data_IF_941878900670
#
_entry.id   IF_941878900670
#
_cell.length_a   1.000
_cell.length_b   1.000
_cell.length_c   1.000
_cell.angle_alpha   90.00
_cell.angle_beta   90.00
_cell.angle_gamma   90.00
#
_symmetry.space_group_name_H-M   'P 1'
#
loop_
_entity.id
_entity.type
_entity.pdbx_description
1 polymer ?
#
# COMPACT_ATOMS: atom_id res chain seq x y z
N UNK A 1 2.06 2.45 -16.24
CA UNK A 1 0.85 1.52 -15.68
C UNK A 1 0.64 1.45 -14.68
N UNK A 2 -1.03 1.72 -13.81
CA UNK A 2 -1.17 1.22 -12.77
C UNK A 2 -1.46 0.51 -11.90
N UNK A 3 -1.39 0.12 -10.81
CA UNK A 3 -1.73 -1.11 -10.18
C UNK A 3 -2.13 -1.23 -8.92
N UNK A 4 -3.18 -1.98 -8.98
CA UNK A 4 -3.58 -2.08 -7.84
C UNK A 4 -3.08 -3.33 -6.92
N UNK A 5 -2.63 -3.51 -5.60
CA UNK A 5 -2.18 -4.86 -5.00
C UNK A 5 -3.03 -4.92 -3.67
N UNK A 6 -3.94 -6.17 -3.47
CA UNK A 6 -4.92 -6.32 -2.28
C UNK A 6 -4.47 -7.49 -1.64
N UNK A 7 -4.15 -7.36 -0.82
CA UNK A 7 -3.21 -8.21 0.87
C UNK A 7 -5.19 -8.70 1.18
N UNK A 8 -4.86 -9.41 1.67
CA UNK A 8 -5.55 -10.17 2.81
C UNK A 8 -6.33 -8.93 4.35
N UNK A 9 -5.36 -7.78 4.29
CA UNK A 9 -6.05 -7.19 5.60
C UNK A 9 -7.36 -6.32 5.75
N UNK A 10 -7.97 -5.65 6.59
CA UNK A 10 -9.27 -5.48 6.92
C UNK A 10 -9.92 -4.43 5.65
N UNK A 11 -10.72 -4.54 5.23
CA UNK A 11 -11.55 -3.66 4.35
C UNK A 11 -13.15 -3.34 5.38
N UNK A 12 -12.97 -2.04 5.52
CA UNK A 12 -14.36 -1.48 5.71
C UNK A 12 -15.48 -1.35 4.18
N UNK A 13 -16.82 -1.15 4.60
CA UNK A 13 -17.84 -0.54 3.39
C UNK A 13 -16.96 0.76 2.36
N UNK A 14 -16.57 1.54 3.71
CA UNK A 14 -15.47 3.22 2.84
C UNK A 14 -14.40 2.54 1.74
N UNK A 15 -13.72 1.65 1.83
CA UNK A 15 -12.70 1.32 0.98
C UNK A 15 -13.21 1.88 -0.53
N UNK A 16 -12.18 2.70 -0.93
CA UNK A 16 -11.71 3.66 -1.75
C UNK A 16 -11.82 2.29 -3.45
N UNK A 17 -11.21 0.70 -2.57
CA UNK A 17 -11.01 -0.13 -3.84
C UNK A 17 -11.64 -0.16 -5.24
N UNK A 18 -12.44 -0.27 -4.70
CA UNK A 18 -13.76 -0.13 -5.81
C UNK A 18 -13.38 1.25 -7.28
N UNK A 19 -13.19 2.42 -6.89
CA UNK A 19 -12.82 3.92 -7.56
C UNK A 19 -11.24 3.67 -8.22
N UNK A 20 -10.27 3.07 -7.27
CA UNK A 20 -9.00 2.59 -7.64
C UNK A 20 -8.84 1.14 -8.89
N UNK A 21 -9.80 0.14 -8.13
CA UNK A 21 -9.65 -0.73 -9.36
C UNK A 21 -9.97 -0.49 -10.26
N UNK A 22 -11.01 0.62 -10.76
CA UNK A 22 -11.29 0.83 -12.74
C UNK A 22 -10.30 1.42 -13.29
N UNK A 23 -9.04 2.00 -13.36
CA UNK A 23 -7.82 2.23 -13.98
C UNK A 23 -7.01 1.52 -13.65
N UNK A 24 -7.05 0.41 -12.71
CA UNK A 24 -5.93 0.41 -12.67
C UNK A 24 -5.94 -1.66 -13.12
N UNK A 25 -4.72 -2.36 -13.23
CA UNK A 25 -5.33 -3.90 -12.95
C UNK A 25 -4.62 -3.87 -11.86
N UNK A 26 -5.33 -5.42 -11.43
CA UNK A 26 -6.02 -5.47 -9.98
C UNK A 26 -5.22 -6.64 -9.66
N UNK A 27 -4.07 -6.87 -9.29
CA UNK A 27 -3.24 -8.20 -8.17
C UNK A 27 -4.21 -8.56 -6.95
N UNK A 28 -4.63 -9.93 -6.84
CA UNK A 28 -4.50 -10.41 -5.76
C UNK A 28 -4.00 -11.06 -5.21
N UNK A 29 -3.59 -10.76 -3.71
CA UNK A 29 -2.21 -11.21 -2.95
C UNK A 29 -3.16 -12.54 -1.81
N UNK A 30 -3.25 -13.45 -1.83
CA UNK A 30 -3.63 -14.41 -1.11
C UNK A 30 -5.25 -14.46 -0.84
N UNK A 31 -5.64 -13.94 0.51
CA UNK A 31 -7.04 -14.19 0.70
C UNK A 31 -7.73 -12.26 0.04
N UNK A 32 -6.88 -11.59 -0.20
CA UNK A 32 -6.79 -10.16 -1.20
C UNK A 32 -7.95 -10.67 -2.19
N UNK A 33 -8.42 -12.15 -2.72
CA UNK A 33 -9.53 -12.30 -3.57
C UNK A 33 -10.69 -12.63 -2.97
N UNK A 34 -10.91 -12.45 -1.68
CA UNK A 34 -12.48 -12.46 -1.00
C UNK A 34 -12.64 -11.07 -1.09
N UNK A 35 -11.66 -9.88 -0.57
CA UNK A 35 -12.12 -8.47 -0.97
C UNK A 35 -12.63 -8.14 -2.75
N UNK A 36 -11.80 -8.83 -3.34
CA UNK A 36 -12.19 -8.37 -5.10
C UNK A 36 -13.31 -9.46 -5.09
N UNK A 37 -13.75 -10.76 -4.51
CA UNK A 37 -15.56 -11.26 -4.62
C UNK A 37 -16.30 -10.34 -4.20
N UNK A 38 -15.95 -9.77 -2.65
CA UNK A 38 -16.69 -9.05 -1.79
C UNK A 38 -17.47 -7.78 -3.05
N UNK A 39 -16.13 -6.61 -3.45
CA UNK A 39 -16.09 -5.86 -4.41
C UNK A 39 -17.28 -6.37 -5.92
N UNK A 40 -17.18 -7.41 -6.15
CA UNK A 40 -17.45 -7.50 -7.73
C UNK A 40 -16.44 -7.24 -8.74
N UNK A 41 -15.60 -7.27 -7.78
CA UNK A 41 -13.97 -7.27 -9.21
C UNK A 41 -13.04 -8.29 -9.43
N UNK A 42 -13.10 -8.40 -10.53
CA UNK A 42 -12.26 -9.33 -11.24
C UNK A 42 -10.68 -8.94 -10.90
N UNK A 43 -10.10 -9.55 -10.46
CA UNK A 43 -8.35 -9.54 -10.47
C UNK A 43 -7.70 -9.56 -11.72
N UNK A 44 -6.97 -8.96 -12.27
CA UNK A 44 -6.14 -9.62 -13.61
C UNK A 44 -4.80 -11.32 -13.28
N UNK A 45 -4.58 -10.95 -11.93
CA UNK A 45 -3.95 -11.94 -11.87
C UNK A 45 -4.25 -12.23 -10.25
N UNK A 46 -4.01 -13.79 -9.64
CA UNK A 46 -3.75 -14.25 -8.42
C UNK A 46 -2.79 -14.78 -7.82
N UNK A 47 -1.94 -14.12 -6.98
CA UNK A 47 -0.52 -14.67 -6.24
C UNK A 47 -0.60 -15.16 -5.13
N UNK A 48 0.16 -16.46 -4.95
CA UNK A 48 -0.21 -16.57 -2.97
C UNK A 48 -0.02 -18.62 -3.71
N UNK A 49 -0.21 -19.00 -2.40
CA UNK A 49 -0.89 -20.45 -2.26
C UNK A 49 -2.22 -20.55 -1.54
N UNK A 50 -2.92 -19.52 -1.22
CA UNK A 50 -4.16 -19.01 -1.00
C UNK A 50 -4.87 -19.75 -0.26
N UNK A 51 -4.15 -20.22 0.94
CA UNK A 51 -4.34 -20.69 2.32
C UNK A 51 -5.12 -20.15 2.89
N UNK A 52 -4.96 -18.40 2.67
CA UNK A 52 -5.97 -17.73 3.35
C UNK A 52 -7.28 -17.04 3.04
N UNK A 53 -7.62 -17.99 1.10
CA UNK A 53 -8.59 -17.58 0.94
C UNK A 53 -10.14 -18.28 0.76
N UNK A 54 -10.84 -18.13 0.89
CA UNK A 54 -11.55 -18.73 0.78
C UNK A 54 -11.86 -19.71 0.03
N UNK A 55 -12.02 -20.77 -0.16
CA UNK A 55 -11.94 -21.79 -1.15
C UNK A 55 -13.01 -21.50 -2.06
N UNK A 56 -14.22 -20.97 -1.87
CA UNK A 56 -15.36 -20.86 -2.75
C UNK A 56 -14.92 -19.60 -3.92
N UNK A 57 -14.23 -18.87 -3.39
CA UNK A 57 -13.99 -17.58 -3.96
C UNK A 57 -12.99 -17.92 -5.12
N UNK A 58 -11.76 -18.43 -4.66
CA UNK A 58 -10.61 -19.32 -5.19
C UNK A 58 -11.11 -19.50 -6.32
N UNK A 59 -12.29 -20.55 -6.04
CA UNK A 59 -12.39 -21.38 -7.21
C UNK A 59 -13.61 -20.71 -8.39
N UNK A 60 -14.37 -19.89 -7.76
CA UNK A 60 -14.77 -18.75 -8.77
C UNK A 60 -14.11 -18.28 -9.73
N UNK A 61 -12.64 -17.59 -9.27
CA UNK A 61 -11.89 -17.18 -10.00
C UNK A 61 -11.45 -17.87 -11.06
N UNK A 62 -10.60 -18.55 -10.29
CA UNK A 62 -10.19 -20.14 -11.41
C UNK A 62 -11.33 -19.95 -12.55
N UNK A 63 -12.54 -20.82 -12.27
CA UNK A 63 -13.27 -21.39 -13.11
C UNK A 63 -13.61 -19.95 -14.24
N UNK A 64 -13.45 -18.48 -13.87
CA UNK A 64 -13.26 -17.31 -15.04
C UNK A 64 -12.41 -17.36 -16.06
N UNK A 65 -10.83 -18.46 -15.34
CA UNK A 65 -10.07 -18.45 -16.11
C UNK A 65 -8.89 -16.92 -15.87
N UNK A 66 -9.32 -16.60 -14.51
CA UNK A 66 -8.04 -15.79 -14.20
C UNK A 66 -6.56 -16.10 -14.20
N UNK A 67 -5.60 -15.48 -14.39
CA UNK A 67 -4.69 -16.00 -13.94
C UNK A 67 -3.99 -16.09 -13.06
N UNK A 68 -3.56 -17.01 -12.70
CA UNK A 68 -2.98 -17.89 -11.89
C UNK A 68 -1.65 -17.81 -11.65
N UNK A 69 -0.96 -17.20 -10.22
CA UNK A 69 0.74 -17.47 -10.16
C UNK A 69 1.01 -18.01 -8.83
N UNK A 70 1.19 -19.64 -8.74
CA UNK A 70 0.63 -20.24 -7.60
C UNK A 70 2.61 -20.30 -6.78
N UNK A 71 2.55 -20.40 -5.49
CA UNK A 71 3.68 -20.53 -4.90
C UNK A 71 3.38 -21.16 -3.64
N UNK A 72 4.89 -22.35 -3.90
CA UNK A 72 4.85 -22.85 -2.38
C UNK A 72 4.70 -22.01 -0.89
N UNK A 73 3.60 -22.58 -0.04
CA UNK A 73 3.60 -22.00 1.12
C UNK A 73 4.79 -22.11 2.30
N UNK A 74 5.77 -22.94 1.86
CA UNK A 74 7.32 -22.80 2.34
C UNK A 74 8.28 -21.57 1.65
N UNK A 75 7.88 -20.15 1.94
CA UNK A 75 8.99 -19.48 1.10
C UNK A 75 9.05 -18.45 2.19
N UNK A 76 10.52 -17.91 1.43
CA UNK A 76 11.07 -16.70 2.62
C UNK A 76 10.34 -15.50 2.43
N UNK A 77 9.51 -15.35 1.29
CA UNK A 77 8.76 -13.87 1.09
C UNK A 77 7.25 -14.12 1.15
N UNK A 78 6.57 -12.77 1.69
CA UNK A 78 4.98 -13.09 1.67
C UNK A 78 4.44 -12.90 0.22
N UNK A 79 3.05 -13.07 0.24
CA UNK A 79 2.67 -12.94 -1.08
C UNK A 79 2.37 -11.44 -1.43
N UNK A 80 2.07 -10.10 -0.51
CA UNK A 80 2.17 -9.13 -0.57
C UNK A 80 3.72 -8.63 -1.64
N UNK A 81 5.11 -9.09 -0.85
CA UNK A 81 6.06 -9.04 -1.64
C UNK A 81 5.98 -9.60 -2.73
N UNK A 82 5.84 -10.67 -3.24
CA UNK A 82 6.11 -11.47 -4.50
C UNK A 82 4.93 -10.59 -5.65
N UNK A 83 3.87 -9.98 -4.79
CA UNK A 83 2.79 -9.38 -6.02
C UNK A 83 3.71 -8.08 -6.36
N UNK A 84 4.04 -7.15 -5.31
CA UNK A 84 5.47 -5.95 -5.58
C UNK A 84 6.11 -6.29 -6.53
N UNK A 85 7.00 -7.37 -6.32
CA UNK A 85 8.06 -7.37 -7.18
C UNK A 85 7.61 -7.80 -8.50
N UNK A 86 6.31 -8.07 -8.76
CA UNK A 86 6.05 -8.86 -10.04
C UNK A 86 4.89 -7.45 -10.92
N UNK A 87 4.66 -6.64 -10.25
CA UNK A 87 4.16 -5.15 -10.73
C UNK A 87 5.41 -4.56 -11.42
N UNK A 88 6.64 -4.20 -10.32
CA UNK A 88 7.63 -3.57 -10.59
C UNK A 88 8.19 -4.39 -11.97
N UNK A 89 8.56 -5.62 -11.85
CA UNK A 89 8.91 -6.48 -13.21
C UNK A 89 7.83 -6.21 -14.15
N UNK A 90 6.70 -5.85 -14.36
CA UNK A 90 5.63 -5.45 -15.24
C UNK A 90 5.83 -3.89 -15.42
N UNK A 91 6.83 -3.24 -14.72
CA UNK A 91 6.83 -1.60 -15.07
C UNK A 91 6.05 -1.41 -14.66
N UNK A 92 5.54 -1.03 -13.73
CA UNK A 92 4.98 -0.14 -12.75
C UNK A 92 5.15 1.43 -13.22
N UNK A 93 4.43 2.39 -13.14
CA UNK A 93 4.76 3.60 -12.95
C UNK A 93 4.07 3.69 -11.57
N UNK A 94 2.95 3.87 -11.30
CA UNK A 94 2.28 3.40 -9.69
C UNK A 94 1.15 2.55 -8.94
N UNK A 95 1.54 2.62 -8.42
CA UNK A 95 1.69 1.22 -6.92
C UNK A 95 0.00 1.72 -6.26
N UNK A 96 -1.06 1.18 -5.65
CA UNK A 96 -1.90 1.39 -4.76
C UNK A 96 -2.12 -0.03 -4.15
N UNK A 97 -1.67 -0.33 -2.80
CA UNK A 97 -1.80 -1.23 -1.58
C UNK A 97 -3.09 -1.28 -1.18
N UNK A 98 -4.11 -2.05 -0.92
CA UNK A 98 -5.28 -2.08 -0.36
C UNK A 98 -5.26 -3.58 0.50
N UNK A 99 -5.44 -3.55 2.14
CA UNK A 99 -5.58 -4.52 2.32
C UNK A 99 -4.17 -4.88 3.19
N UNK A 100 -3.25 -3.97 3.34
CA UNK A 100 -2.04 -3.87 3.36
C UNK A 100 -1.85 -3.77 5.08
N UNK A 101 -2.76 -2.91 5.55
CA UNK A 101 -3.01 -2.48 7.35
C UNK A 101 -3.82 -3.51 7.36
N UNK A 102 -3.63 -4.00 8.69
CA UNK A 102 -4.67 -5.08 9.37
C UNK A 102 -4.47 -5.06 10.67
N UNK A 103 -4.81 -6.56 11.75
CA UNK A 103 -4.96 -6.67 12.84
C UNK A 103 -3.45 -7.21 13.10
N UNK A 104 -2.83 -7.95 12.28
CA UNK A 104 -1.13 -8.32 12.24
C UNK A 104 -0.66 -6.85 11.94
N UNK A 105 0.33 -6.41 13.11
CA UNK A 105 1.37 -4.96 12.99
C UNK A 105 2.43 -5.61 12.46
N UNK A 106 2.58 -6.59 12.70
CA UNK A 106 4.34 -7.25 11.78
C UNK A 106 4.22 -7.26 10.09
N UNK A 107 2.70 -7.53 9.70
CA UNK A 107 2.38 -7.22 8.69
C UNK A 107 2.11 -5.77 7.99
N UNK A 108 1.86 -5.35 8.86
CA UNK A 108 1.27 -3.67 8.53
C UNK A 108 2.75 -3.00 8.23
N UNK A 109 3.85 -3.30 8.99
CA UNK A 109 5.02 -2.80 8.97
C UNK A 109 5.67 -2.79 7.83
N UNK A 110 5.71 -4.55 7.77
CA UNK A 110 6.40 -5.09 6.57
C UNK A 110 6.16 -4.52 5.54
N UNK A 111 4.88 -4.45 5.25
CA UNK A 111 3.90 -3.86 4.02
C UNK A 111 4.62 -2.21 3.72
N UNK A 112 5.08 -0.85 4.82
CA UNK A 112 5.20 -0.19 4.59
C UNK A 112 6.86 -0.43 4.18
N UNK A 113 8.10 -1.12 4.61
CA UNK A 113 9.08 -1.01 4.45
C UNK A 113 9.03 -1.94 2.78
N UNK A 114 8.09 -3.12 2.25
CA UNK A 114 8.39 -3.32 1.40
C UNK A 114 8.16 -2.38 0.05
N UNK A 115 7.42 -0.86 0.51
CA UNK A 115 7.50 0.28 -0.34
C UNK A 115 9.11 0.71 -0.77
N UNK A 116 9.56 0.25 0.00
CA UNK A 116 11.53 0.86 0.02
C UNK A 116 11.69 -0.16 -1.04
N UNK A 117 11.13 -0.68 -2.09
CA UNK A 117 11.72 -1.33 -3.52
C UNK A 117 10.83 -0.78 -4.03
N UNK A 118 9.79 -0.08 -4.39
CA UNK A 118 9.52 0.87 -5.43
C UNK A 118 10.02 2.22 -5.56
N UNK A 119 10.42 2.87 -4.24
CA UNK A 119 10.92 3.86 -4.09
C UNK A 119 12.28 4.35 -4.74
N UNK A 120 13.15 3.13 -4.81
CA UNK A 120 14.28 2.46 -5.04
C UNK A 120 14.48 2.17 -6.53
N UNK A 121 13.00 2.31 -7.27
CA UNK A 121 12.70 2.38 -8.98
C UNK A 121 12.10 3.37 -9.10
N UNK A 122 12.16 4.40 -8.34
CA UNK A 122 11.04 5.39 -8.78
C UNK A 122 9.54 5.59 -8.62
N UNK A 123 9.39 4.56 -8.08
CA UNK A 123 8.29 4.10 -8.42
C UNK A 123 7.01 4.64 -7.29
N UNK A 124 5.94 5.29 -7.27
CA UNK A 124 4.78 5.90 -6.76
C UNK A 124 4.19 4.57 -6.14
N UNK A 125 3.84 4.83 -4.85
CA UNK A 125 3.44 3.61 -4.15
C UNK A 125 2.30 4.27 -2.57
N UNK A 126 1.27 3.71 -2.91
CA UNK A 126 0.46 4.29 -1.89
C UNK A 126 -0.42 2.81 -1.22
N UNK A 127 0.10 3.13 0.33
CA UNK A 127 -0.88 2.12 0.94
C UNK A 127 -1.67 2.68 1.63
N UNK A 128 -3.16 2.18 1.15
CA UNK A 128 -3.75 2.68 1.53
C UNK A 128 -5.31 1.94 2.07
N UNK A 129 -5.90 2.68 3.40
CA UNK A 129 -7.12 2.08 4.20
C UNK A 129 -7.87 3.23 4.15
N UNK A 130 -8.89 3.00 4.76
CA UNK A 130 -10.10 4.08 5.28
C UNK A 130 -9.80 5.44 5.81
N UNK A 131 -8.99 5.19 6.41
CA UNK A 131 -8.20 6.48 7.60
C UNK A 131 -7.50 6.72 7.48
N UNK A 132 -6.32 6.20 6.20
CA UNK A 132 -4.71 6.77 6.30
C UNK A 132 -4.58 6.17 4.69
N UNK A 133 -3.62 7.34 4.31
CA UNK A 133 -2.70 7.02 3.21
C UNK A 133 -0.97 6.99 3.55
N UNK A 134 -0.41 6.32 3.22
CA UNK A 134 0.76 6.11 3.84
C UNK A 134 1.45 5.96 2.43
N UNK A 135 2.14 7.24 2.28
CA UNK A 135 3.59 7.15 0.82
C UNK A 135 5.08 7.15 1.42
N UNK A 136 6.02 6.96 0.56
CA UNK A 136 7.83 7.31 1.03
C UNK A 136 7.34 8.27 0.29
N UNK A 137 8.79 8.81 1.31
CA UNK A 137 9.55 9.77 -0.38
C UNK A 137 11.17 10.45 0.81
N UNK A 138 11.50 10.12 -0.60
CA UNK A 138 13.46 10.26 -0.70
C UNK A 138 13.62 11.81 -0.35
N UNK A 139 13.06 12.48 -1.57
CA UNK A 139 13.48 13.96 -1.39
C UNK A 139 12.30 14.91 -1.38
N UNK A 140 11.44 15.07 -2.74
CA UNK A 140 10.01 15.81 -2.07
C UNK A 140 8.66 15.45 -2.75
N UNK A 141 7.83 15.68 -2.31
CA UNK A 141 6.56 15.28 -2.25
C UNK A 141 5.61 16.20 -2.29
N UNK A 142 4.63 16.69 -3.11
CA UNK A 142 3.58 16.95 -3.37
C UNK A 142 2.08 16.42 -2.68
N UNK A 143 1.66 16.43 -1.81
CA UNK A 143 0.30 15.79 -1.42
C UNK A 143 -1.14 17.00 -1.49
N UNK A 144 -2.10 16.52 -2.04
CA UNK A 144 -3.32 16.96 -1.71
C UNK A 144 -3.79 16.86 -0.67
N UNK A 145 -4.25 18.16 0.17
CA UNK A 145 -5.08 17.74 1.73
C UNK A 145 -5.95 18.89 1.54
N UNK A 146 -6.80 18.47 2.84
CA UNK A 146 -7.57 19.91 3.07
C UNK A 146 -7.90 20.46 4.17
N UNK A 147 -7.61 21.86 4.81
CA UNK A 147 -7.44 22.74 5.75
C UNK A 147 -7.53 21.64 7.03
N UNK A 148 -6.79 21.35 8.05
CA UNK A 148 -7.60 20.72 9.18
C UNK A 148 -7.14 19.34 9.08
N UNK A 149 -6.86 18.54 7.85
CA UNK A 149 -6.10 16.98 7.82
C UNK A 149 -5.36 16.79 8.59
N UNK A 150 -4.95 16.31 9.21
CA UNK A 150 -3.76 15.20 9.78
C UNK A 150 -2.46 15.22 8.83
N UNK A 151 -1.82 15.37 8.83
CA UNK A 151 0.03 15.26 8.22
C UNK A 151 0.73 14.30 9.14
N UNK A 152 1.10 13.29 9.13
CA UNK A 152 2.30 12.72 9.65
C UNK A 152 3.21 12.48 9.17
N UNK A 153 4.80 12.87 9.47
CA UNK A 153 5.82 12.25 8.97
C UNK A 153 6.85 11.79 9.96
N UNK A 154 7.03 10.47 9.60
CA UNK A 154 7.92 9.44 10.31
C UNK A 154 9.17 9.23 9.54
N UNK A 155 10.18 9.02 10.29
CA UNK A 155 11.75 8.71 9.42
C UNK A 155 11.72 7.43 9.58
N UNK A 156 12.08 6.55 8.66
CA UNK A 156 11.96 5.44 8.07
C UNK A 156 13.69 4.82 8.55
N UNK A 157 14.69 6.13 8.20
CA UNK A 157 15.97 5.76 8.38
C UNK A 157 16.44 6.13 9.54
N UNK A 158 17.14 5.96 9.92
CA UNK A 158 17.62 6.38 11.86
C UNK A 158 17.41 7.50 11.81
N UNK A 159 18.33 8.49 10.35
CA UNK A 159 18.06 10.02 10.69
C UNK A 159 17.93 10.36 9.33
N UNK A 160 16.65 11.62 9.18
CA UNK A 160 16.03 12.33 8.21
C UNK A 160 16.90 13.88 8.61
N UNK A 161 17.80 14.49 7.55
CA UNK A 161 17.95 15.42 7.86
C UNK A 161 17.70 16.46 6.29
N UNK A 162 17.61 17.52 7.15
CA UNK A 162 17.23 18.88 5.85
C UNK A 162 15.52 18.66 5.40
N UNK A 163 14.85 18.12 6.39
CA UNK A 163 13.58 18.02 6.42
C UNK A 163 12.75 19.58 6.45
N UNK A 164 12.15 19.92 5.66
CA UNK A 164 11.31 21.24 5.29
C UNK A 164 9.81 20.98 5.49
N UNK A 165 8.92 21.35 5.97
CA UNK A 165 7.36 21.30 5.33
C UNK A 165 6.97 22.74 4.91
N UNK A 166 5.69 22.63 4.06
CA UNK A 166 4.87 23.81 3.56
C UNK A 166 3.57 23.61 4.18
N UNK A 167 2.81 24.32 4.48
CA UNK A 167 1.74 24.58 4.94
C UNK A 167 1.42 23.43 5.99
N UNK A 168 2.14 23.80 7.28
CA UNK A 168 1.75 22.82 7.76
C UNK A 168 1.77 23.19 9.10
N UNK A 169 0.83 23.22 10.06
CA UNK A 169 0.99 23.98 11.79
C UNK A 169 2.13 24.18 12.16
N UNK A 170 2.61 22.94 12.26
CA UNK A 170 4.43 22.81 12.76
C UNK A 170 5.14 22.48 11.48
N UNK A 171 5.60 23.85 11.25
CA UNK A 171 6.45 23.44 9.99
C UNK A 171 7.98 23.21 10.36
N UNK A 172 8.21 22.39 9.49
CA UNK A 172 9.82 21.81 9.93
C UNK A 172 10.62 23.23 8.20
N UNK A 173 11.61 23.37 9.01
CA UNK A 173 12.76 23.97 8.70
C UNK A 173 14.38 23.54 8.98
N UNK A 174 14.79 23.14 7.72
CA UNK A 174 15.81 22.29 7.61
C UNK A 174 15.76 21.83 8.81
N UNK A 175 15.06 21.02 9.21
CA UNK A 175 15.26 20.15 10.67
C UNK A 175 16.08 18.48 10.35
N UNK A 176 16.13 18.02 11.29
CA UNK A 176 16.64 16.97 11.75
C UNK A 176 15.44 15.68 12.40
N UNK A 177 15.33 15.02 12.01
CA UNK A 177 13.88 13.86 12.10
C UNK A 177 14.98 12.64 12.27
N UNK A 178 15.12 12.13 14.04
CA UNK A 178 15.41 10.42 14.10
C UNK A 178 14.76 9.67 14.45
N UNK A 179 14.51 8.04 14.56
CA UNK A 179 14.26 7.25 15.06
C UNK A 179 14.01 7.37 15.95
N UNK A 180 12.42 6.92 16.94
CA UNK A 180 12.10 7.27 18.68
C UNK A 180 11.89 8.70 18.87
N UNK A 181 11.94 9.59 17.92
CA UNK A 181 11.38 10.84 18.44
C UNK A 181 9.98 11.22 17.29
N UNK A 182 8.78 11.90 18.19
CA UNK A 182 7.94 11.95 17.83
C UNK A 182 7.95 12.88 16.68
N UNK A 183 8.74 14.00 16.43
CA UNK A 183 9.07 14.95 15.63
C UNK A 183 8.05 14.72 14.39
N UNK A 184 7.25 15.52 13.69
CA UNK A 184 6.14 15.27 12.67
C UNK A 184 5.42 14.24 12.82
N UNK A 185 4.98 13.81 13.91
CA UNK A 185 3.53 13.14 14.19
C UNK A 185 2.59 14.56 14.84
N UNK A 186 1.14 13.86 14.06
CA UNK A 186 0.03 14.75 14.15
C UNK A 186 -0.11 16.19 13.52
N UNK A 187 0.85 16.39 13.03
CA UNK A 187 0.78 17.91 12.04
C UNK A 187 -0.48 17.91 11.68
N UNK A 188 -1.01 19.34 11.32
CA UNK A 188 -2.09 19.47 10.54
C UNK A 188 -1.78 20.28 9.53
N UNK A 189 -2.61 20.17 8.05
CA UNK A 189 -2.74 20.90 7.17
C UNK A 189 -3.51 22.14 7.06
N UNK A 190 -2.94 23.44 6.77
CA UNK A 190 -2.91 24.64 6.76
C UNK A 190 -3.98 25.62 5.90
N UNK A 191 -3.86 24.69 4.39
CA UNK A 191 -3.97 24.93 3.32
C UNK A 191 -5.01 23.91 2.61
N UNK A 192 -5.92 23.91 1.54
CA UNK A 192 -6.15 23.20 0.66
C UNK A 192 -5.42 22.65 -0.25
#
# INVERSE_FOLDING_TARGET
MKYVLVGSGQFSEKSKFKEYAKDCKVIACDGGIDHCRKDNIVPDIMVGDFDSATNENYMYFKNMGVEEIKFPTHKDMTDMEIGMDLVLKYGADEIYIFGGIGSRLDHSIGNVHLMCKSLEKGVKTFLINEDNTVTLVDKSIEINTHRGQTVSLIPLTTTAEGVTTVNLEYALNDATMTIGSTLGISNVATED
#
